data_IF_770059262074
#
_entry.id   IF_770059262074
#
_cell.length_a   1.000
_cell.length_b   1.000
_cell.length_c   1.000
_cell.angle_alpha   90.00
_cell.angle_beta   90.00
_cell.angle_gamma   90.00
#
_symmetry.space_group_name_H-M   'P 1'
#
loop_
_entity.id
_entity.type
_entity.pdbx_description
1 polymer ?
#
# COMPACT_ATOMS: atom_id res chain seq x y z
N UNK A 1 16.90 13.74 -1.51
CA UNK A 1 15.49 12.97 -0.78
C UNK A 1 14.53 13.47 -1.47
N UNK A 2 14.09 14.84 -2.28
CA UNK A 2 13.23 15.54 -3.22
C UNK A 2 12.41 14.35 -4.70
N UNK A 3 13.58 13.69 -5.23
CA UNK A 3 13.13 13.72 -6.07
C UNK A 3 12.21 12.05 -5.72
N UNK A 4 12.44 11.42 -4.49
CA UNK A 4 11.74 10.38 -3.86
C UNK A 4 10.06 10.35 -3.52
N UNK A 5 10.40 11.83 -2.72
CA UNK A 5 9.06 12.06 -2.34
C UNK A 5 8.16 12.73 -3.71
N UNK A 6 8.59 13.36 -4.48
CA UNK A 6 7.96 13.91 -5.66
C UNK A 6 7.61 12.33 -6.13
N UNK A 7 8.09 11.32 -6.70
CA UNK A 7 7.60 10.37 -6.99
C UNK A 7 6.34 9.39 -6.12
N UNK A 8 6.56 9.52 -4.99
CA UNK A 8 5.60 8.72 -4.13
C UNK A 8 4.59 9.57 -3.82
N UNK A 9 4.40 10.98 -4.22
CA UNK A 9 3.58 11.70 -4.36
C UNK A 9 2.76 12.03 -5.80
N UNK A 10 3.53 11.84 -6.46
CA UNK A 10 2.91 11.38 -7.99
C UNK A 10 2.11 9.94 -8.02
N UNK A 11 3.03 8.82 -7.14
CA UNK A 11 2.19 7.68 -7.18
C UNK A 11 0.87 7.48 -6.85
N UNK A 12 0.99 8.31 -5.37
CA UNK A 12 -0.58 8.32 -4.39
C UNK A 12 -1.28 9.46 -5.36
N UNK A 13 -0.88 10.08 -5.89
CA UNK A 13 -1.77 10.81 -6.30
C UNK A 13 -2.66 9.71 -8.06
N UNK A 14 -1.92 9.14 -8.49
CA UNK A 14 -2.51 8.44 -9.70
C UNK A 14 -3.16 7.38 -9.23
N UNK A 15 -2.70 6.80 -8.39
CA UNK A 15 -3.32 5.84 -7.70
C UNK A 15 -4.88 6.41 -6.94
N UNK A 16 -4.76 7.26 -6.63
CA UNK A 16 -6.30 7.41 -6.04
C UNK A 16 -7.01 8.45 -7.26
N UNK A 17 -6.21 8.84 -8.17
CA UNK A 17 -7.49 9.22 -9.55
C UNK A 17 -7.84 7.79 -10.53
N UNK A 18 -7.25 6.76 -10.26
CA UNK A 18 -7.75 5.70 -10.31
C UNK A 18 -8.74 5.07 -9.66
N UNK A 19 -8.69 4.87 -8.49
CA UNK A 19 -9.58 4.60 -7.37
C UNK A 19 -10.79 5.16 -7.63
N UNK A 20 -10.72 6.54 -7.93
CA UNK A 20 -12.06 7.21 -7.62
C UNK A 20 -12.63 6.96 -9.09
N UNK A 21 -12.23 6.77 -9.79
CA UNK A 21 -12.71 6.59 -11.65
C UNK A 21 -13.31 5.20 -11.87
N UNK A 22 -13.16 4.19 -10.93
CA UNK A 22 -13.34 3.06 -11.00
C UNK A 22 -14.09 2.15 -9.67
N UNK A 23 -13.97 3.43 -8.67
CA UNK A 23 -14.52 2.57 -7.38
C UNK A 23 -16.01 3.62 -7.08
N UNK A 24 -16.86 2.58 -6.92
CA UNK A 24 -18.43 3.59 -6.98
C UNK A 24 -18.53 5.01 -5.53
N UNK A 25 -19.18 6.36 -5.95
CA UNK A 25 -19.13 7.20 -5.47
C UNK A 25 -19.78 6.47 -4.02
N UNK A 26 -19.47 7.24 -2.82
CA UNK A 26 -19.77 7.03 -1.68
C UNK A 26 -19.82 5.96 -0.90
N UNK A 27 -19.17 4.79 -1.56
CA UNK A 27 -18.72 3.11 -0.54
C UNK A 27 -17.29 3.40 -0.30
N UNK A 28 -16.51 4.21 -0.91
CA UNK A 28 -15.08 4.41 -0.43
C UNK A 28 -14.89 6.06 -0.32
N UNK A 29 -14.44 6.09 0.83
CA UNK A 29 -13.43 7.38 1.30
C UNK A 29 -11.75 6.92 1.54
N UNK A 30 -11.07 8.06 0.92
CA UNK A 30 -9.94 8.19 0.72
C UNK A 30 -9.25 9.02 1.32
N UNK A 31 -8.30 8.90 2.45
CA UNK A 31 -7.78 9.31 3.55
C UNK A 31 -5.74 9.76 2.99
N UNK A 32 -5.34 10.59 3.12
CA UNK A 32 -4.53 11.03 2.85
C UNK A 32 -3.44 11.23 3.62
N UNK A 33 -1.86 10.49 4.27
CA UNK A 33 -1.29 11.02 5.39
C UNK A 33 0.13 11.11 4.21
N UNK A 34 1.04 11.97 5.16
CA UNK A 34 2.40 12.18 4.72
C UNK A 34 3.38 11.77 5.93
N UNK A 35 4.07 11.09 5.86
CA UNK A 35 5.09 10.89 6.67
C UNK A 35 6.84 11.49 6.83
N UNK A 36 7.56 11.29 7.23
CA UNK A 36 8.93 11.40 7.67
C UNK A 36 9.52 9.76 6.74
N UNK A 37 10.47 9.92 6.02
CA UNK A 37 11.12 8.99 5.14
C UNK A 37 11.80 7.79 6.44
N UNK A 38 11.18 7.54 7.58
CA UNK A 38 11.64 7.11 8.84
C UNK A 38 10.66 5.60 8.80
N UNK A 39 11.44 4.85 8.48
CA UNK A 39 10.05 3.55 9.66
C UNK A 39 9.62 3.25 10.62
N UNK A 40 10.26 4.34 11.83
CA UNK A 40 9.48 4.88 13.04
C UNK A 40 8.09 5.53 12.64
N UNK A 41 8.69 6.51 12.01
CA UNK A 41 7.32 7.46 11.85
C UNK A 41 6.43 7.01 10.73
N UNK A 42 6.40 6.19 9.91
CA UNK A 42 5.35 5.50 8.68
C UNK A 42 4.51 4.67 9.55
N UNK A 43 5.52 3.61 10.71
CA UNK A 43 4.39 2.64 11.73
C UNK A 43 3.76 3.61 12.49
N UNK A 44 3.93 4.60 12.94
CA UNK A 44 2.93 5.46 13.94
C UNK A 44 1.61 5.81 12.64
N UNK A 45 2.25 6.27 11.79
CA UNK A 45 0.80 6.74 11.06
C UNK A 45 -0.21 5.04 10.46
N UNK A 46 0.79 4.34 10.04
CA UNK A 46 0.06 3.04 9.80
C UNK A 46 -0.59 2.49 11.12
N UNK A 47 -0.29 2.61 12.42
CA UNK A 47 -1.13 2.00 13.26
C UNK A 47 -1.75 3.23 13.61
N UNK A 48 -1.83 4.53 13.71
CA UNK A 48 -2.98 5.65 13.86
C UNK A 48 -4.42 5.58 12.91
N UNK A 49 -4.18 4.41 11.24
CA UNK A 49 -5.45 4.50 10.73
C UNK A 49 -5.54 3.28 10.91
N UNK A 50 -4.82 2.33 11.45
CA UNK A 50 -5.82 1.00 11.55
C UNK A 50 -6.63 0.66 13.22
N UNK A 51 -6.13 1.98 14.23
CA UNK A 51 -6.75 2.15 14.91
C UNK A 51 -8.53 2.23 15.20
N UNK A 52 -8.94 1.76 15.98
CA UNK A 52 -10.54 2.39 15.96
C UNK A 52 -10.72 3.71 16.58
N UNK A 53 -11.19 4.10 15.42
CA UNK A 53 -11.94 5.73 15.61
C UNK A 53 -11.93 6.51 13.85
N UNK A 54 -12.90 7.52 13.74
CA UNK A 54 -13.07 8.72 13.37
C UNK A 54 -12.01 7.98 11.65
N UNK A 55 -10.68 7.80 11.69
CA UNK A 55 -9.96 7.94 10.55
C UNK A 55 -9.78 6.28 10.43
N UNK A 56 -10.58 5.16 10.94
CA UNK A 56 -10.07 3.50 10.74
C UNK A 56 -10.13 3.93 9.46
N UNK A 57 -8.84 3.16 8.70
CA UNK A 57 -9.15 2.66 7.51
C UNK A 57 -9.07 1.19 7.10
N UNK A 58 -10.27 0.72 6.17
CA UNK A 58 -10.26 -0.58 5.82
C UNK A 58 -8.93 -1.12 5.12
N UNK A 59 -8.52 0.03 3.91
CA UNK A 59 -7.19 -0.44 3.38
C UNK A 59 -6.07 1.02 3.51
N UNK A 60 -5.22 0.12 4.00
CA UNK A 60 -3.98 1.24 3.59
C UNK A 60 -3.02 0.59 2.80
N UNK A 61 -2.84 2.34 2.26
CA UNK A 61 -1.57 2.06 0.82
C UNK A 61 -0.72 2.92 1.21
N UNK A 62 0.65 2.02 1.40
CA UNK A 62 2.11 2.70 1.67
C UNK A 62 3.00 2.83 0.38
N UNK A 63 2.91 4.02 -0.24
CA UNK A 63 4.13 4.36 -1.63
C UNK A 63 5.52 4.04 -0.54
N UNK A 64 6.03 3.27 -1.16
CA UNK A 64 7.47 2.69 -0.54
C UNK A 64 7.96 2.38 -1.73
N UNK A 65 9.72 2.44 -1.56
CA UNK A 65 10.54 1.68 -2.33
C UNK A 65 10.55 0.39 -2.27
N UNK A 66 10.29 -0.35 -3.52
CA UNK A 66 10.40 -2.23 -3.57
C UNK A 66 12.25 -2.28 -3.88
N UNK A 67 12.82 -2.24 -3.66
CA UNK A 67 14.51 -2.75 -3.15
C UNK A 67 14.93 -3.45 -2.21
N UNK A 68 16.30 -3.35 -2.51
CA UNK A 68 17.13 -4.13 -1.22
C UNK A 68 17.57 -3.11 -0.56
N UNK A 69 17.41 -1.88 -0.34
CA UNK A 69 18.62 -1.22 0.67
C UNK A 69 17.04 -0.60 1.69
N UNK A 70 17.47 0.63 1.72
CA UNK A 70 16.90 1.28 2.89
C UNK A 70 15.25 0.90 2.51
N UNK A 71 14.86 0.93 1.29
CA UNK A 71 13.28 0.29 1.42
C UNK A 71 12.54 -1.25 2.15
N UNK A 72 14.04 -2.02 1.72
CA UNK A 72 13.78 -3.31 2.24
C UNK A 72 13.53 -3.75 4.11
N UNK A 73 14.34 -2.56 4.72
CA UNK A 73 13.94 -2.19 5.90
C UNK A 73 12.72 -2.23 6.75
N UNK A 74 11.73 -1.14 5.45
CA UNK A 74 10.41 -0.24 6.05
C UNK A 74 9.24 -1.75 5.64
N UNK A 75 9.84 -2.71 4.49
CA UNK A 75 9.11 -3.66 4.32
C UNK A 75 9.05 -4.99 5.28
N UNK A 76 9.99 -5.25 5.97
CA UNK A 76 10.22 -5.78 6.97
C UNK A 76 10.00 -5.27 8.46
N UNK A 77 10.06 -4.03 8.88
CA UNK A 77 9.16 -3.25 9.64
C UNK A 77 8.14 -3.59 9.63
N UNK A 78 7.43 -3.25 8.39
CA UNK A 78 5.96 -3.38 8.46
C UNK A 78 5.39 -4.89 8.92
N UNK A 79 6.33 -5.79 8.22
CA UNK A 79 6.25 -7.38 8.22
C UNK A 79 6.32 -7.81 9.77
N UNK A 80 7.18 -7.05 10.55
CA UNK A 80 7.76 -7.49 12.14
C UNK A 80 6.18 -6.87 12.89
N UNK A 81 5.90 -5.32 12.57
CA UNK A 81 4.60 -4.88 13.16
C UNK A 81 3.17 -5.74 13.17
N UNK A 82 3.15 -6.36 11.98
CA UNK A 82 1.85 -7.17 11.45
C UNK A 82 1.41 -8.13 11.87
N UNK A 83 0.18 -8.61 12.23
CA UNK A 83 -0.40 -9.88 12.78
C UNK A 83 -0.38 -10.88 12.60
N UNK A 84 -0.69 -10.89 10.53
CA UNK A 84 -0.63 -11.55 9.66
C UNK A 84 -0.03 -11.28 8.52
N UNK A 85 0.96 -12.25 7.56
CA UNK A 85 1.04 -11.89 6.28
C UNK A 85 0.09 -12.16 5.33
N UNK A 86 -0.50 -11.52 3.90
CA UNK A 86 -0.91 -11.75 2.84
C UNK A 86 -0.07 -12.02 1.68
N UNK A 87 0.35 -13.03 1.21
CA UNK A 87 1.85 -13.42 0.43
C UNK A 87 1.26 -13.64 -1.14
N UNK A 88 -0.42 -14.16 -1.17
CA UNK A 88 -0.95 -14.17 -2.19
C UNK A 88 -1.25 -12.48 -2.37
N UNK A 89 -2.07 -11.64 -1.87
CA UNK A 89 -2.04 -10.17 -2.19
C UNK A 89 -0.53 -9.73 -2.84
N UNK A 90 0.58 -10.18 -1.93
CA UNK A 90 1.69 -9.45 -2.45
C UNK A 90 2.47 -10.08 -3.89
N UNK A 91 1.84 -11.35 -3.91
CA UNK A 91 2.31 -11.97 -5.36
C UNK A 91 1.53 -11.06 -6.16
N UNK A 92 0.24 -10.82 -6.34
CA UNK A 92 -0.44 -9.92 -7.60
C UNK A 92 0.26 -8.90 -7.41
N UNK A 93 0.40 -8.04 -6.60
CA UNK A 93 1.16 -6.70 -6.89
C UNK A 93 2.30 -6.55 -7.45
N UNK A 94 3.31 -8.12 -7.12
CA UNK A 94 4.62 -8.11 -7.61
C UNK A 94 4.56 -8.69 -9.17
N UNK A 95 3.64 -9.49 -9.62
CA UNK A 95 3.07 -9.23 -11.15
C UNK A 95 2.37 -8.46 -11.91
N UNK A 96 2.10 -7.57 -11.06
CA UNK A 96 1.35 -6.55 -11.94
C UNK A 96 2.35 -5.41 -12.53
N UNK A 97 3.42 -5.49 -11.58
CA UNK A 97 4.42 -4.22 -11.58
C UNK A 97 5.65 -4.84 -12.41
N UNK A 98 5.65 -6.06 -12.86
CA UNK A 98 6.71 -6.42 -13.51
C UNK A 98 7.05 -5.70 -15.38
N UNK A 99 5.78 -5.26 -15.62
CA UNK A 99 5.42 -5.09 -17.16
C UNK A 99 5.87 -3.43 -16.99
N UNK A 100 6.34 -2.60 -16.05
CA UNK A 100 6.60 -1.11 -15.94
C UNK A 100 7.91 -1.18 -15.09
N UNK A 101 8.29 -2.01 -14.11
CA UNK A 101 9.59 -2.25 -13.43
C UNK A 101 10.01 -3.40 -13.35
N UNK A 102 10.98 -4.21 -14.53
CA UNK A 102 11.40 -5.53 -14.80
C UNK A 102 12.07 -6.03 -13.74
N UNK A 103 12.71 -5.89 -12.67
CA UNK A 103 13.76 -6.31 -12.03
C UNK A 103 14.05 -5.84 -10.59
N UNK A 104 13.09 -4.66 -9.80
CA UNK A 104 12.92 -4.03 -9.17
C UNK A 104 11.53 -4.83 -8.31
N UNK A 105 10.76 -5.24 -8.56
CA UNK A 105 9.65 -6.49 -7.68
C UNK A 105 10.59 -7.65 -7.37
N UNK A 106 11.62 -7.99 -8.36
CA UNK A 106 12.07 -9.54 -8.05
C UNK A 106 13.50 -9.09 -6.92
N UNK A 107 13.78 -8.09 -6.71
CA UNK A 107 14.38 -8.07 -5.46
C UNK A 107 14.15 -7.62 -4.09
N UNK A 108 13.01 -6.76 -3.92
CA UNK A 108 12.61 -6.32 -3.34
C UNK A 108 11.12 -7.51 -2.56
N UNK A 109 10.52 -6.56 -1.48
CA UNK A 109 9.48 -7.74 -0.93
C UNK A 109 7.94 -6.82 -1.33
N UNK A 110 7.36 -7.19 -2.12
CA UNK A 110 6.23 -6.57 -2.45
C UNK A 110 5.65 -6.88 -1.01
N UNK A 111 5.09 -6.28 0.10
CA UNK A 111 4.71 -6.75 0.90
C UNK A 111 3.06 -6.22 1.03
N UNK A 112 2.41 -7.11 1.85
CA UNK A 112 0.81 -6.86 2.13
C UNK A 112 1.01 -7.50 3.35
N UNK A 113 0.18 -7.17 4.23
CA UNK A 113 0.12 -7.63 5.29
C UNK A 113 -1.33 -7.01 6.24
N UNK A 114 -1.51 -7.78 7.58
CA UNK A 114 -3.11 -7.61 7.88
C UNK A 114 -2.78 -7.18 9.39
N UNK A 115 -2.99 -5.92 9.60
CA UNK A 115 -3.55 -5.80 11.42
C UNK A 115 -4.80 -5.26 11.65
N UNK A 116 -4.57 -6.03 13.02
CA UNK A 116 -6.52 -5.95 12.74
C UNK A 116 -7.68 -6.15 11.97
N UNK A 117 -8.40 -4.95 11.65
CA UNK A 117 -9.00 -4.76 10.10
C UNK A 117 -8.90 -4.30 9.58
N UNK A 118 -7.76 -4.27 8.92
CA UNK A 118 -6.78 -3.61 8.12
C UNK A 118 -5.94 -4.02 7.47
N UNK A 119 -6.20 -4.00 5.87
CA UNK A 119 -5.29 -4.69 4.99
C UNK A 119 -4.14 -3.64 4.48
N UNK A 120 -2.94 -3.84 4.60
CA UNK A 120 -1.88 -2.71 4.50
C UNK A 120 -0.88 -3.49 3.36
N UNK A 121 -0.87 -2.64 2.16
CA UNK A 121 -0.04 -3.02 0.99
C UNK A 121 0.86 -1.78 0.24
N UNK A 122 1.97 -2.74 0.57
CA UNK A 122 3.20 -1.87 -0.11
C UNK A 122 2.88 -1.66 -1.46
N UNK A 123 3.06 -0.57 -2.12
CA UNK A 123 2.82 -0.05 -3.56
C UNK A 123 4.30 0.27 -3.62
N UNK A 124 4.93 0.02 -5.14
CA UNK A 124 6.37 0.92 -5.77
C UNK A 124 6.55 2.48 -5.84
N UNK A 125 7.10 3.16 -5.60
CA UNK A 125 6.77 5.00 -5.43
C UNK A 125 7.06 5.37 -6.56
N UNK A 126 7.05 4.30 -7.76
CA UNK A 126 6.76 4.37 -9.40
C UNK A 126 5.45 4.88 -9.79
N UNK A 127 4.58 6.11 -10.22
CA UNK A 127 3.38 6.18 -10.69
C UNK A 127 2.90 5.36 -11.43
N UNK A 128 3.83 4.75 -12.61
CA UNK A 128 3.03 3.86 -13.64
C UNK A 128 2.83 2.34 -12.98
N UNK A 129 3.83 1.93 -12.14
CA UNK A 129 3.99 0.82 -11.18
C UNK A 129 2.55 0.43 -10.26
N UNK A 130 2.39 1.46 -9.72
CA UNK A 130 1.62 2.05 -8.87
C UNK A 130 0.05 1.80 -9.14
N UNK A 131 0.04 2.47 -10.58
CA UNK A 131 -1.20 2.34 -11.27
C UNK A 131 -1.77 0.91 -11.55
N UNK A 132 -1.07 0.20 -12.33
CA UNK A 132 -1.03 -1.19 -12.46
C UNK A 132 -0.74 -2.01 -11.45
N UNK A 133 -0.29 -2.02 -9.64
CA UNK A 133 -0.68 -2.85 -8.67
C UNK A 133 -2.21 -2.36 -8.41
N UNK A 134 -2.17 -1.10 -8.02
CA UNK A 134 -3.44 -0.52 -7.97
C UNK A 134 -5.20 -1.38 -8.63
N UNK A 135 -4.51 -1.33 -10.45
CA UNK A 135 -5.71 -1.86 -10.85
C UNK A 135 -6.23 -2.72 -10.47
N UNK A 136 -4.97 -3.72 -10.38
CA UNK A 136 -5.09 -5.51 -9.99
C UNK A 136 -5.49 -5.96 -8.84
N UNK A 137 -4.83 -4.91 -7.69
CA UNK A 137 -6.39 -5.03 -6.47
C UNK A 137 -7.45 -4.95 -6.40
N UNK A 138 -8.18 -3.49 -6.96
CA UNK A 138 -9.20 -2.84 -7.20
C UNK A 138 -10.28 -4.15 -6.82
N UNK A 139 -10.66 -5.09 -7.78
CA UNK A 139 -11.68 -6.41 -7.74
C UNK A 139 -11.61 -7.30 -6.70
N UNK A 140 -10.34 -7.50 -5.96
CA UNK A 140 -10.48 -7.77 -4.67
C UNK A 140 -10.94 -7.17 -3.44
N UNK A 141 -10.52 -5.38 -3.17
CA UNK A 141 -10.67 -4.97 -2.34
C UNK A 141 -12.17 -4.88 -1.48
N UNK A 142 -13.14 -4.96 -2.20
CA UNK A 142 -14.29 -5.18 -1.45
C UNK A 142 -14.92 -6.27 -0.01
N UNK A 143 -14.21 -7.92 -1.02
CA UNK A 143 -14.14 -9.27 -0.55
C UNK A 143 -13.15 -9.38 0.20
N UNK A 144 -11.89 -8.56 0.30
CA UNK A 144 -11.06 -8.60 1.33
C UNK A 144 -11.39 -7.85 2.25
N UNK A 145 -12.15 -7.00 2.28
CA UNK A 145 -12.79 -5.69 3.95
C UNK A 145 -13.84 -6.92 4.13
N UNK A 146 -14.32 -6.95 3.71
CA UNK A 146 -15.93 -8.26 4.05
C UNK A 146 -15.25 -8.97 5.27
N UNK A 147 -14.12 -9.67 4.18
CA UNK A 147 -13.84 -10.70 4.83
C UNK A 147 -12.86 -10.40 6.65
N UNK A 148 -12.81 -8.95 6.61
CA UNK A 148 -11.45 -8.71 8.14
C UNK A 148 -12.40 -8.17 9.03
N UNK A 149 -14.01 -8.43 8.42
CA UNK A 149 -14.96 -7.44 9.15
C UNK A 149 -15.22 -5.83 9.70
N UNK A 150 -14.15 -5.23 8.12
CA UNK A 150 -13.90 -4.30 7.80
C UNK A 150 -15.38 -3.31 7.27
N UNK A 151 -16.72 -2.70 8.20
CA UNK A 151 -17.49 -2.25 7.50
C UNK A 151 -17.65 -0.86 6.80
#
# INVERSE_FOLDING_TARGET
CSDREASAHAAASATLELFASKLQPGSWFAVRRESDATSHALLSVVSELCDAGTDSCAVVIVFNGSGIGAEAALASALSSAAERQAPSIGSVIRAACLSHLPTTPLLGESSAVLCKSTLIVALPPSAAAAVAAAAALLPMLPRATEQLGSS
#
